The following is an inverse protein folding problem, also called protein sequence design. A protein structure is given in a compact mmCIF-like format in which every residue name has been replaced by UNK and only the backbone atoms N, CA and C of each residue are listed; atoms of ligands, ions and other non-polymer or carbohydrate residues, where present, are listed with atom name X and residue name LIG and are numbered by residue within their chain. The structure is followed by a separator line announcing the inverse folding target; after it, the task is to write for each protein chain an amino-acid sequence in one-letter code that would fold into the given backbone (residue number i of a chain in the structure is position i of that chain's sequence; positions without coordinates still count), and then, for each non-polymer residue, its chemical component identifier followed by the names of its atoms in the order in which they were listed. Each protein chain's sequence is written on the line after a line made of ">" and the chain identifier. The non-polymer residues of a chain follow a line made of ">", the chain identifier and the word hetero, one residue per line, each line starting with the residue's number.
data_IF_776247557331
#
_entry.id   IF_776247557331
#
_cell.length_a   1.000
_cell.length_b   1.000
_cell.length_c   1.000
_cell.angle_alpha   90.00
_cell.angle_beta   90.00
_cell.angle_gamma   90.00
#
_symmetry.space_group_name_H-M   'P 1'
#
loop_
_entity.id
_entity.type
_entity.pdbx_description
1 polymer ?
#
# COMPACT_ATOMS: atom_id res chain seq x y z
N UNK A 1 25.71 4.81 6.91
CA UNK A 1 25.20 2.97 6.69
C UNK A 1 25.15 3.14 5.09
N UNK A 2 26.03 2.01 4.81
CA UNK A 2 25.71 1.52 3.37
C UNK A 2 24.69 0.92 3.41
N UNK A 3 23.28 1.36 2.24
CA UNK A 3 22.40 0.38 2.03
C UNK A 3 22.64 -1.09 1.39
N UNK A 4 23.17 -1.56 1.94
CA UNK A 4 23.20 -3.28 1.06
C UNK A 4 22.27 -3.51 0.60
N UNK A 5 21.55 -2.99 -0.55
CA UNK A 5 20.10 -3.51 -1.00
C UNK A 5 20.41 -5.36 -1.19
N UNK A 6 19.90 -6.09 -0.25
CA UNK A 6 19.72 -7.23 -0.65
C UNK A 6 19.38 -7.58 -1.97
N UNK A 7 19.89 -8.58 -2.63
CA UNK A 7 19.62 -9.04 -3.80
C UNK A 7 17.46 -9.37 -3.62
N UNK A 8 17.37 -8.51 -4.53
CA UNK A 8 15.46 -8.72 -4.45
C UNK A 8 14.57 -9.89 -4.16
N UNK A 9 14.59 -9.92 -2.48
CA UNK A 9 14.48 -10.87 -1.77
C UNK A 9 12.70 -11.08 -2.58
N UNK A 10 12.35 -12.40 -3.15
CA UNK A 10 11.31 -12.60 -2.96
C UNK A 10 9.90 -12.54 -2.16
N UNK A 11 9.27 -11.67 -2.26
CA UNK A 11 7.90 -11.37 -1.24
C UNK A 11 7.89 -12.19 -1.16
N UNK A 12 7.65 -12.97 0.12
CA UNK A 12 7.13 -14.27 0.65
C UNK A 12 5.65 -14.11 0.49
N UNK A 13 4.64 -13.09 0.89
CA UNK A 13 3.10 -12.78 0.28
C UNK A 13 2.79 -12.15 -0.39
N UNK A 14 2.30 -12.41 -1.58
CA UNK A 14 1.50 -11.68 -2.33
C UNK A 14 0.12 -11.43 -2.69
N UNK A 15 -0.58 -10.80 -2.87
CA UNK A 15 -2.08 -10.64 -3.36
C UNK A 15 -1.96 -11.29 -4.72
N UNK A 16 -3.37 -11.83 -4.80
CA UNK A 16 -3.40 -12.57 -6.28
C UNK A 16 -4.49 -12.55 -6.59
N UNK A 17 -5.39 -12.50 -8.23
CA UNK A 17 -6.73 -12.61 -8.36
C UNK A 17 -6.72 -13.98 -8.63
N UNK A 18 -7.75 -14.72 -8.26
CA UNK A 18 -8.07 -15.95 -8.50
C UNK A 18 -9.77 -15.63 -9.62
N UNK A 19 -10.14 -17.03 -9.95
CA UNK A 19 -11.55 -17.40 -10.55
C UNK A 19 -12.41 -16.65 -9.34
N UNK A 20 -12.47 -17.32 -8.29
CA UNK A 20 -13.54 -17.41 -7.05
C UNK A 20 -12.95 -15.69 -6.45
N UNK A 21 -12.32 -14.67 -6.93
CA UNK A 21 -11.83 -13.29 -6.03
C UNK A 21 -10.42 -13.44 -5.77
N UNK A 22 -10.13 -12.06 -4.82
CA UNK A 22 -9.11 -11.86 -4.91
C UNK A 22 -8.37 -12.38 -3.34
N UNK A 23 -7.29 -12.42 -3.00
CA UNK A 23 -6.78 -13.64 -2.03
C UNK A 23 -4.89 -13.58 -1.84
N UNK A 24 -4.48 -13.82 -0.83
CA UNK A 24 -3.33 -13.71 -0.07
C UNK A 24 -2.66 -14.87 -0.50
N UNK A 25 -1.26 -15.18 -1.16
CA UNK A 25 -0.66 -16.47 -0.67
C UNK A 25 0.42 -15.92 -0.45
N UNK A 26 0.75 -17.12 0.32
CA UNK A 26 2.18 -17.61 1.15
C UNK A 26 3.25 -18.61 -0.14
N UNK A 27 4.23 -17.95 -0.70
CA UNK A 27 4.76 -18.76 -1.46
C UNK A 27 5.75 -19.63 -0.86
N UNK A 28 6.39 -20.48 -1.18
CA UNK A 28 6.85 -22.02 -0.71
C UNK A 28 8.75 -21.36 -0.72
N UNK A 29 9.43 -21.24 1.10
CA UNK A 29 10.31 -20.39 1.19
C UNK A 29 11.32 -21.23 0.45
N UNK A 30 11.23 -23.01 0.46
CA UNK A 30 12.18 -23.83 -0.26
C UNK A 30 12.65 -24.09 -1.63
N UNK A 31 11.43 -23.06 -2.06
CA UNK A 31 11.81 -23.04 -3.74
C UNK A 31 12.96 -22.22 -4.51
N UNK A 32 13.86 -22.74 -5.27
CA UNK A 32 15.24 -21.87 -5.81
C UNK A 32 14.59 -20.81 -6.63
N UNK A 33 15.06 -19.90 -6.66
CA UNK A 33 14.78 -18.46 -7.50
C UNK A 33 14.84 -18.72 -9.09
N UNK A 34 15.60 -19.79 -9.21
CA UNK A 34 15.56 -19.97 -10.27
C UNK A 34 14.57 -21.42 -11.05
N UNK A 35 14.11 -21.97 -9.81
CA UNK A 35 12.81 -22.84 -10.31
C UNK A 35 11.49 -22.06 -10.78
N UNK A 36 11.70 -21.02 -9.93
CA UNK A 36 10.54 -19.76 -9.70
C UNK A 36 10.29 -19.40 -11.11
N UNK A 37 11.14 -18.61 -11.93
CA UNK A 37 11.38 -18.18 -12.74
C UNK A 37 11.20 -19.15 -14.09
N UNK A 38 11.67 -20.64 -13.62
CA UNK A 38 11.45 -21.40 -14.99
C UNK A 38 9.87 -21.52 -15.19
N UNK A 39 9.24 -21.72 -13.56
CA UNK A 39 7.98 -22.25 -14.02
C UNK A 39 7.00 -20.90 -14.15
N UNK A 40 7.43 -19.46 -13.66
CA UNK A 40 6.83 -18.11 -14.51
C UNK A 40 6.66 -18.16 -15.93
N UNK A 41 8.17 -18.86 -16.44
CA UNK A 41 8.07 -18.31 -18.25
C UNK A 41 6.88 -19.79 -18.79
N UNK A 42 7.26 -20.95 -18.12
CA UNK A 42 6.50 -22.14 -18.26
C UNK A 42 4.80 -21.50 -18.55
N UNK A 43 4.66 -20.99 -17.03
CA UNK A 43 3.47 -21.11 -16.75
C UNK A 43 2.71 -19.99 -17.65
N UNK A 44 3.39 -19.18 -18.24
CA UNK A 44 3.13 -17.82 -18.92
C UNK A 44 3.27 -18.48 -20.10
N UNK A 45 3.75 -19.00 -20.95
CA UNK A 45 3.84 -19.59 -22.40
C UNK A 45 2.29 -20.56 -22.46
N UNK A 46 1.26 -19.25 -23.22
CA UNK A 46 0.24 -20.39 -23.33
C UNK A 46 0.77 -20.85 -25.10
N UNK A 47 0.04 -21.97 -25.63
CA UNK A 47 0.22 -22.99 -26.90
C UNK A 47 -0.34 -21.45 -27.76
N UNK A 48 -0.95 -20.58 -27.75
CA UNK A 48 -1.36 -19.67 -29.02
C UNK A 48 -0.24 -18.51 -28.78
N UNK A 49 0.79 -18.30 -27.85
CA UNK A 49 1.84 -17.05 -27.52
C UNK A 49 2.87 -17.94 -28.68
N UNK A 50 2.88 -18.93 -28.27
CA UNK A 50 4.12 -19.73 -28.56
C UNK A 50 3.90 -20.04 -31.09
N UNK A 51 2.42 -20.44 -30.35
CA UNK A 51 2.41 -20.62 -32.00
C UNK A 51 2.29 -19.07 -33.22
N UNK A 52 1.69 -18.23 -32.28
CA UNK A 52 1.88 -16.88 -32.86
C UNK A 52 3.06 -16.63 -33.30
N UNK A 53 4.11 -16.81 -32.43
CA UNK A 53 5.84 -16.44 -32.78
C UNK A 53 6.35 -17.08 -33.30
N UNK A 54 6.29 -18.69 -33.25
CA UNK A 54 6.39 -19.77 -34.36
C UNK A 54 6.40 -19.03 -35.92
N UNK A 55 5.03 -19.05 -36.02
CA UNK A 55 4.64 -18.51 -37.25
C UNK A 55 5.23 -16.85 -37.54
N UNK A 56 5.30 -16.20 -36.65
CA UNK A 56 5.76 -14.76 -37.17
C UNK A 56 7.82 -15.41 -37.44
N UNK A 57 7.95 -16.30 -36.94
CA UNK A 57 9.99 -16.47 -37.03
C UNK A 57 9.63 -16.75 -38.59
N UNK A 58 8.87 -18.07 -38.89
CA UNK A 58 8.97 -18.91 -40.04
C UNK A 58 8.41 -17.81 -41.75
N UNK A 59 7.73 -16.71 -41.05
CA UNK A 59 7.65 -15.56 -41.81
C UNK A 59 8.66 -14.69 -42.46
N UNK A 60 9.16 -14.64 -41.35
CA UNK A 60 10.75 -13.67 -41.13
C UNK A 60 11.34 -14.29 -42.10
N UNK A 61 11.79 -15.51 -41.81
CA UNK A 61 13.25 -16.25 -42.23
C UNK A 61 12.44 -16.73 -43.93
N UNK A 62 11.22 -17.14 -44.00
CA UNK A 62 10.78 -16.72 -45.55
C UNK A 62 11.16 -15.75 -46.39
N UNK A 63 10.69 -14.73 -45.52
CA UNK A 63 11.00 -13.32 -46.33
C UNK A 63 12.19 -13.08 -46.32
N UNK A 64 13.18 -13.41 -45.72
CA UNK A 64 14.75 -12.63 -46.27
C UNK A 64 15.56 -13.85 -46.76
N UNK A 65 15.09 -15.39 -46.98
CA UNK A 65 15.74 -15.62 -48.32
C UNK A 65 14.65 -15.55 -49.29
N UNK A 66 13.19 -15.22 -49.28
CA UNK A 66 13.09 -14.67 -51.18
C UNK A 66 13.84 -13.34 -52.08
N UNK A 67 14.59 -12.57 -51.17
CA UNK A 67 15.25 -12.04 -52.03
C UNK A 67 14.66 -9.96 -51.81
N UNK A 68 14.67 -9.50 -52.82
CA UNK A 68 14.44 -8.09 -52.65
C UNK A 68 13.38 -7.50 -53.50
N UNK A 69 12.01 -7.14 -52.47
CA UNK A 69 10.93 -6.85 -53.16
C UNK A 69 9.80 -6.12 -52.12
N UNK A 70 8.61 -5.21 -52.43
CA UNK A 70 8.04 -4.93 -51.54
C UNK A 70 6.98 -5.86 -50.80
N UNK A 71 6.38 -6.85 -51.62
CA UNK A 71 6.15 -7.93 -50.44
C UNK A 71 6.86 -8.60 -49.55
N UNK A 72 8.25 -8.69 -49.93
CA UNK A 72 9.39 -9.17 -49.14
C UNK A 72 9.57 -8.19 -47.65
N UNK A 73 9.56 -6.96 -48.00
CA UNK A 73 9.70 -6.36 -46.89
C UNK A 73 8.56 -6.28 -45.73
N UNK A 74 7.50 -5.99 -46.58
CA UNK A 74 6.28 -6.18 -45.57
C UNK A 74 6.20 -7.50 -44.88
N UNK A 75 6.58 -8.83 -45.53
CA UNK A 75 6.56 -10.01 -44.83
C UNK A 75 7.33 -10.01 -43.37
N UNK A 76 8.57 -9.26 -43.68
CA UNK A 76 9.46 -9.40 -43.01
C UNK A 76 8.82 -8.50 -41.64
N UNK A 77 8.68 -7.17 -41.99
CA UNK A 77 7.99 -6.63 -40.68
C UNK A 77 6.51 -7.12 -39.98
N UNK A 78 5.65 -7.69 -40.89
CA UNK A 78 4.85 -8.82 -40.04
C UNK A 78 5.55 -9.52 -39.31
N UNK A 79 6.09 -10.61 -40.02
CA UNK A 79 6.96 -11.70 -39.14
C UNK A 79 7.74 -10.93 -37.76
N UNK A 80 8.27 -10.37 -38.12
CA UNK A 80 9.18 -9.18 -37.00
C UNK A 80 8.05 -8.97 -35.94
N UNK A 81 6.95 -8.41 -36.36
CA UNK A 81 5.29 -7.68 -35.40
C UNK A 81 5.06 -8.99 -34.68
N UNK A 82 4.76 -9.74 -35.33
CA UNK A 82 4.26 -11.10 -34.91
C UNK A 82 5.02 -11.85 -33.90
N UNK A 83 5.96 -12.17 -33.81
CA UNK A 83 7.57 -12.56 -33.13
C UNK A 83 7.09 -10.89 -32.21
N UNK A 84 7.74 -9.87 -32.16
CA UNK A 84 7.72 -8.97 -31.07
C UNK A 84 6.41 -8.94 -30.21
N UNK A 85 5.30 -9.02 -30.67
CA UNK A 85 3.98 -9.32 -29.99
C UNK A 85 4.27 -10.63 -29.37
N UNK A 86 4.52 -11.37 -29.73
CA UNK A 86 3.92 -13.19 -29.13
C UNK A 86 5.77 -12.81 -27.59
N UNK A 87 6.51 -12.53 -28.02
CA UNK A 87 7.45 -12.35 -27.14
C UNK A 87 7.10 -11.30 -25.88
N UNK A 88 6.15 -10.10 -25.84
CA UNK A 88 6.12 -9.07 -25.11
C UNK A 88 4.54 -9.41 -24.32
N UNK A 89 3.79 -10.50 -25.09
CA UNK A 89 2.79 -10.79 -24.34
C UNK A 89 3.15 -12.62 -23.37
N UNK A 90 3.95 -12.97 -23.92
CA UNK A 90 4.93 -14.50 -23.05
C UNK A 90 5.21 -13.62 -22.03
N UNK A 91 6.33 -12.54 -22.36
CA UNK A 91 6.72 -11.85 -20.66
C UNK A 91 5.71 -11.34 -19.84
N UNK A 92 4.92 -10.54 -20.38
CA UNK A 92 3.46 -9.48 -20.02
C UNK A 92 3.05 -11.25 -18.97
N UNK A 93 2.80 -11.99 -19.88
CA UNK A 93 2.13 -13.22 -18.81
C UNK A 93 2.68 -14.14 -17.61
N UNK A 94 4.29 -14.03 -18.24
CA UNK A 94 4.82 -14.29 -17.47
C UNK A 94 5.04 -13.67 -15.64
N UNK A 95 5.13 -12.22 -16.36
CA UNK A 95 5.18 -11.37 -14.61
C UNK A 95 3.85 -11.41 -14.36
N UNK A 96 2.67 -11.52 -15.12
CA UNK A 96 1.34 -11.58 -13.98
C UNK A 96 1.12 -13.01 -13.75
N UNK A 97 1.72 -14.22 -14.02
CA UNK A 97 1.08 -15.17 -13.26
C UNK A 97 1.34 -15.56 -11.63
N UNK A 98 2.22 -14.80 -10.79
CA UNK A 98 1.92 -14.40 -9.73
C UNK A 98 0.87 -13.48 -8.93
N UNK A 99 0.31 -12.45 -10.28
CA UNK A 99 -0.82 -11.58 -9.24
C UNK A 99 -1.98 -12.13 -9.97
N UNK A 100 -2.10 -12.89 -11.18
CA UNK A 100 -3.42 -13.55 -11.58
C UNK A 100 -3.29 -14.65 -12.50
N UNK A 101 -3.97 -15.31 -11.67
CA UNK A 101 -4.40 -17.05 -11.98
C UNK A 101 -5.86 -16.80 -12.71
N UNK A 102 -6.63 -16.03 -12.68
CA UNK A 102 -7.92 -16.23 -13.88
C UNK A 102 -7.53 -16.74 -15.18
N UNK A 103 -7.62 -18.04 -14.98
CA UNK A 103 -7.59 -18.74 -16.17
C UNK A 103 -8.64 -19.52 -16.82
N UNK A 104 -8.98 -19.64 -18.04
CA UNK A 104 -10.46 -20.28 -18.51
C UNK A 104 -10.35 -21.85 -17.83
N UNK A 105 -12.03 -22.17 -17.82
CA UNK A 105 -12.23 -23.55 -17.25
C UNK A 105 -11.99 -24.62 -17.54
N UNK A 106 -10.88 -24.67 -18.74
CA UNK A 106 -9.99 -25.54 -19.20
C UNK A 106 -8.42 -25.45 -19.07
N UNK A 107 -7.98 -24.64 -18.32
CA UNK A 107 -6.84 -24.16 -18.39
C UNK A 107 -6.49 -24.22 -17.20
N UNK A 108 -6.02 -24.95 -15.91
CA UNK A 108 -5.48 -24.48 -14.74
C UNK A 108 -4.18 -24.24 -14.46
N UNK A 109 -4.10 -23.06 -13.76
CA UNK A 109 -2.70 -22.70 -13.61
C UNK A 109 -1.42 -23.74 -13.31
N UNK A 110 -0.93 -24.00 -14.02
CA UNK A 110 0.23 -24.96 -13.44
C UNK A 110 0.87 -24.78 -12.24
N UNK A 111 0.55 -23.44 -11.94
CA UNK A 111 1.37 -23.13 -10.44
C UNK A 111 -0.04 -23.59 -9.17
N UNK A 112 -0.78 -23.41 -9.48
CA UNK A 112 -2.27 -24.16 -8.75
C UNK A 112 -2.65 -25.76 -8.71
N UNK A 113 -2.03 -26.63 -9.87
CA UNK A 113 -2.06 -27.80 -9.95
C UNK A 113 -2.03 -28.74 -9.09
N UNK A 114 -0.93 -28.66 -7.96
CA UNK A 114 -0.76 -28.65 -6.59
C UNK A 114 -0.84 -27.99 -5.60
N UNK A 115 -1.59 -28.41 -4.61
CA UNK A 115 -1.99 -27.47 -3.34
C UNK A 115 -0.03 -27.73 -3.12
N UNK A 116 0.23 -26.56 -2.16
CA UNK A 116 1.50 -26.80 -1.50
C UNK A 116 2.91 -27.03 -1.99
N UNK A 117 2.48 -27.01 -3.36
CA UNK A 117 3.74 -26.98 -4.09
C UNK A 117 4.43 -25.43 -4.34
N UNK A 118 4.09 -24.67 -4.89
CA UNK A 118 4.52 -23.18 -5.21
C UNK A 118 4.04 -22.25 -4.47
N UNK A 119 2.39 -22.59 -3.67
CA UNK A 119 1.91 -21.57 -2.41
C UNK A 119 0.78 -22.15 -2.33
N UNK A 120 0.85 -21.48 -0.70
CA UNK A 120 -0.95 -21.56 0.20
C UNK A 120 -1.47 -20.50 -0.75
N UNK A 121 -3.11 -20.36 -0.60
CA UNK A 121 -3.69 -19.20 -0.55
C UNK A 121 -4.72 -19.79 0.59
N UNK A 122 -4.81 -18.67 1.36
CA UNK A 122 -6.09 -18.38 2.25
C UNK A 122 -7.10 -18.88 2.36
N UNK A 123 -7.44 -18.81 1.40
CA UNK A 123 -9.06 -20.08 0.72
C UNK A 123 -8.44 -21.48 0.31
N UNK A 124 -7.53 -21.84 0.64
CA UNK A 124 -7.24 -23.00 0.34
C UNK A 124 -7.59 -24.09 2.01
N UNK A 125 -7.54 -23.16 2.68
CA UNK A 125 -8.13 -23.73 4.50
C UNK A 125 -9.68 -23.29 5.08
N UNK A 126 -10.66 -22.88 3.90
CA UNK A 126 -11.77 -22.52 4.84
C UNK A 126 -12.64 -23.46 4.95
N UNK A 127 -12.45 -24.50 4.61
CA UNK A 127 -13.31 -25.32 5.39
C UNK A 127 -12.60 -26.34 6.24
N UNK A 128 -11.85 -25.92 6.86
CA UNK A 128 -11.00 -26.54 7.79
C UNK A 128 -11.17 -25.58 9.61
N UNK A 129 -12.65 -24.73 9.73
CA UNK A 129 -13.48 -24.36 10.64
C UNK A 129 -12.48 -23.26 10.99
N UNK A 130 -12.50 -23.18 12.35
CA UNK A 130 -11.52 -22.14 13.06
C UNK A 130 -9.95 -21.91 13.05
N UNK A 131 -9.32 -23.26 12.27
CA UNK A 131 -8.22 -22.95 11.56
C UNK A 131 -8.02 -22.24 10.62
N UNK A 132 -8.89 -21.67 9.82
CA UNK A 132 -8.77 -20.58 8.79
C UNK A 132 -8.27 -19.34 9.03
N UNK A 133 -9.00 -19.04 10.30
CA UNK A 133 -8.36 -17.70 11.28
C UNK A 133 -6.84 -17.67 11.34
N UNK A 134 -6.20 -18.81 11.92
CA UNK A 134 -4.60 -18.96 12.39
C UNK A 134 -4.30 -18.82 10.74
N UNK A 135 -4.79 -19.44 9.43
CA UNK A 135 -4.02 -19.35 8.53
C UNK A 135 -4.09 -17.65 7.64
N UNK A 136 -4.70 -17.10 7.68
CA UNK A 136 -4.82 -15.91 7.68
C UNK A 136 -4.19 -15.08 8.22
N UNK A 137 -3.79 -15.37 9.55
CA UNK A 137 -3.51 -14.50 9.91
C UNK A 137 -1.57 -14.46 10.11
N UNK A 138 -1.10 -15.94 10.37
CA UNK A 138 0.24 -16.77 9.89
C UNK A 138 0.30 -15.48 8.39
N UNK A 139 -0.30 -15.88 7.86
CA UNK A 139 -0.02 -15.16 5.97
C UNK A 139 -0.28 -13.62 6.48
N UNK A 140 -0.73 -12.98 6.89
CA UNK A 140 -0.72 -11.60 6.82
C UNK A 140 0.43 -11.40 7.93
N UNK A 141 0.58 -11.91 9.15
CA UNK A 141 1.94 -11.83 9.51
C UNK A 141 2.99 -11.96 8.96
N UNK A 142 3.77 -12.58 8.46
CA UNK A 142 4.54 -13.16 7.09
C UNK A 142 5.09 -11.63 6.17
N UNK A 143 3.44 -11.39 5.66
CA UNK A 143 3.47 -10.13 4.80
C UNK A 143 4.29 -9.13 5.60
N UNK A 144 3.34 -8.90 6.79
CA UNK A 144 4.10 -7.42 7.55
C UNK A 144 5.35 -7.85 7.98
N UNK A 145 5.77 -8.82 8.47
CA UNK A 145 7.17 -8.71 9.23
C UNK A 145 8.33 -8.50 7.58
N UNK A 146 7.87 -8.96 6.50
CA UNK A 146 8.66 -8.74 5.22
C UNK A 146 8.65 -7.36 4.56
N UNK A 147 7.14 -6.90 5.12
CA UNK A 147 7.03 -5.53 3.79
C UNK A 147 7.65 -4.42 5.07
N UNK A 148 7.18 -4.52 6.54
CA UNK A 148 7.22 -3.21 7.28
C UNK A 148 8.29 -2.35 7.09
N UNK A 149 8.06 -1.18 7.53
CA UNK A 149 9.05 -0.17 7.80
C UNK A 149 10.32 -0.97 8.76
N UNK A 150 10.03 -1.49 9.85
CA UNK A 150 11.16 -2.20 10.92
C UNK A 150 12.05 -3.14 10.18
N UNK A 151 11.70 -3.62 8.48
CA UNK A 151 12.58 -5.06 7.97
C UNK A 151 13.99 -3.89 7.99
N UNK A 152 14.20 -3.53 7.94
CA UNK A 152 15.61 -2.70 7.61
C UNK A 152 16.31 -2.68 8.99
N UNK A 153 15.56 -3.14 10.37
CA UNK A 153 16.60 -2.96 11.82
C UNK A 153 16.36 -4.35 12.17
N UNK A 154 15.39 -5.37 11.31
CA UNK A 154 15.55 -6.67 12.06
C UNK A 154 16.67 -7.40 11.42
N UNK A 155 17.24 -8.47 12.02
CA UNK A 155 17.78 -9.43 11.44
C UNK A 155 17.18 -10.32 10.21
N UNK A 156 17.92 -10.52 8.89
CA UNK A 156 16.62 -10.99 8.01
C UNK A 156 16.92 -12.12 8.05
N UNK A 157 16.86 -13.24 9.17
CA UNK A 157 17.13 -14.48 9.57
C UNK A 157 15.98 -14.58 9.93
N UNK A 158 15.16 -13.68 11.03
CA UNK A 158 14.51 -13.87 11.63
C UNK A 158 12.72 -13.30 10.85
N UNK A 159 12.66 -12.76 9.68
CA UNK A 159 11.14 -13.00 9.47
C UNK A 159 11.58 -14.02 7.81
N UNK A 160 12.72 -14.40 7.49
CA UNK A 160 12.61 -16.09 6.70
C UNK A 160 12.67 -17.16 7.75
N UNK A 161 12.48 -16.99 9.12
CA UNK A 161 12.69 -18.17 9.94
C UNK A 161 10.72 -18.24 10.24
N UNK A 162 10.62 -17.07 10.65
CA UNK A 162 8.67 -16.94 10.71
C UNK A 162 8.41 -16.90 9.56
N UNK A 163 8.81 -17.22 8.03
CA UNK A 163 7.53 -17.27 7.18
C UNK A 163 8.21 -19.20 6.79
N UNK A 164 9.54 -20.19 7.31
CA UNK A 164 9.71 -21.43 7.08
C UNK A 164 8.56 -22.01 8.33
N UNK A 165 8.64 -21.24 9.47
CA UNK A 165 7.17 -21.77 9.98
C UNK A 165 6.00 -21.63 10.25
N UNK A 166 5.79 -20.59 9.31
CA UNK A 166 4.43 -20.32 8.71
C UNK A 166 4.13 -21.02 7.68
N UNK A 167 4.74 -21.44 6.95
CA UNK A 167 4.90 -22.72 5.80
C UNK A 167 4.57 -24.00 5.86
N UNK A 168 5.53 -24.29 7.30
CA UNK A 168 5.62 -25.57 7.64
C UNK A 168 4.52 -25.90 8.60
N UNK A 169 3.69 -25.04 9.28
CA UNK A 169 1.80 -24.66 9.86
C UNK A 169 1.33 -25.30 8.91
N UNK A 170 1.18 -24.49 7.92
CA UNK A 170 0.19 -24.74 7.02
C UNK A 170 0.49 -25.87 6.06
N UNK A 171 1.69 -26.21 5.80
CA UNK A 171 2.00 -27.99 5.13
C UNK A 171 1.46 -29.38 6.46
N UNK A 172 1.61 -28.67 7.55
CA UNK A 172 0.46 -29.75 9.14
C UNK A 172 -0.69 -29.19 8.82
N UNK A 173 -1.21 -28.50 8.75
CA UNK A 173 -2.73 -28.41 8.32
C UNK A 173 -3.23 -28.97 7.60
N UNK A 174 -2.64 -28.94 5.96
CA UNK A 174 -3.09 -29.47 4.81
C UNK A 174 -2.79 -30.87 4.88
N UNK A 175 -2.00 -31.66 5.51
CA UNK A 175 -1.86 -32.95 5.66
C UNK A 175 -2.96 -33.85 6.39
N UNK A 176 -3.35 -32.74 7.76
CA UNK A 176 -4.08 -33.04 8.58
C UNK A 176 -5.51 -33.51 7.93
N UNK A 177 -6.04 -32.66 6.62
CA UNK A 177 -7.54 -32.30 6.07
C UNK A 177 -8.26 -34.06 6.02
N UNK A 178 -7.54 -34.88 5.56
CA UNK A 178 -8.30 -36.08 5.36
C UNK A 178 -8.71 -36.74 6.78
N UNK A 179 -7.74 -36.41 7.95
CA UNK A 179 -7.66 -36.78 9.03
C UNK A 179 -9.03 -36.36 10.21
N UNK A 180 -9.53 -34.82 9.98
CA UNK A 180 -10.60 -33.94 9.80
C UNK A 180 -11.74 -34.08 9.43
N UNK A 181 -11.70 -34.60 7.89
CA UNK A 181 -13.03 -35.28 7.24
C UNK A 181 -13.71 -36.45 7.84
N UNK A 182 -11.91 -37.31 8.08
CA UNK A 182 -13.17 -38.70 8.66
C UNK A 182 -13.33 -38.39 10.37
N UNK A 183 -12.85 -37.57 11.17
CA UNK A 183 -13.15 -36.92 12.67
C UNK A 183 -14.65 -36.44 12.15
N UNK A 184 -14.84 -35.77 11.33
CA UNK A 184 -16.35 -34.91 11.35
C UNK A 184 -17.19 -36.22 10.77
N UNK A 185 -16.83 -36.94 9.69
CA UNK A 185 -17.51 -37.95 9.30
C UNK A 185 -18.44 -38.90 10.70
N UNK A 186 -16.99 -39.04 11.23
CA UNK A 186 -17.23 -40.10 12.54
C UNK A 186 -17.75 -39.52 13.17
N UNK A 187 -17.94 -38.53 13.32
CA UNK A 187 -18.79 -37.27 14.45
C UNK A 187 -20.68 -37.25 14.17
N UNK A 188 -20.76 -38.01 13.22
CA UNK A 188 -22.46 -38.15 12.54
C UNK A 188 -23.13 -39.43 12.88
N UNK A 189 -22.29 -40.38 13.75
CA UNK A 189 -22.91 -41.76 14.52
C UNK A 189 -22.08 -42.19 15.44
N UNK A 190 -22.02 -41.48 17.05
CA UNK A 190 -21.60 -41.39 17.85
C UNK A 190 -22.05 -42.41 18.48
N UNK A 191 -23.04 -43.26 18.57
CA UNK A 191 -23.49 -44.65 19.30
C UNK A 191 -22.91 -46.06 18.31
N UNK A 192 -22.00 -45.65 16.94
CA UNK A 192 -21.45 -46.84 16.60
C UNK A 192 -20.35 -47.54 17.18
N UNK A 193 -20.00 -48.57 17.23
CA UNK A 193 -17.99 -49.05 17.93
C UNK A 193 -17.18 -48.51 17.06
N UNK A 194 -17.07 -47.47 16.76
CA UNK A 194 -16.14 -46.72 15.83
C UNK A 194 -15.83 -45.47 16.66
N UNK A 195 -16.78 -45.31 17.63
CA UNK A 195 -17.10 -43.81 18.58
C UNK A 195 -15.55 -43.68 19.70
N UNK A 196 -14.57 -44.71 19.67
CA UNK A 196 -13.37 -44.31 20.36
C UNK A 196 -12.52 -44.09 19.47
N UNK A 197 -12.48 -44.88 18.54
CA UNK A 197 -11.51 -44.29 17.39
C UNK A 197 -12.22 -42.61 16.67
N UNK A 198 -13.38 -42.38 16.74
CA UNK A 198 -13.49 -40.78 16.14
C UNK A 198 -12.97 -40.20 17.84
N UNK A 199 -13.24 -40.09 19.15
CA UNK A 199 -12.67 -39.58 19.90
C UNK A 199 -11.37 -39.36 20.10
N UNK A 200 -10.47 -40.37 19.32
CA UNK A 200 -8.96 -40.66 19.24
C UNK A 200 -8.43 -39.48 17.75
N UNK A 201 -9.34 -39.45 17.05
CA UNK A 201 -8.96 -38.35 15.90
C UNK A 201 -9.36 -37.14 16.31
N UNK A 202 -10.81 -36.86 17.17
CA UNK A 202 -10.72 -35.67 17.24
C UNK A 202 -9.42 -35.28 18.33
N UNK A 203 -9.30 -35.72 19.02
CA UNK A 203 -8.15 -35.25 19.89
C UNK A 203 -6.82 -35.15 19.41
N UNK A 204 -6.29 -35.76 18.52
CA UNK A 204 -5.27 -35.79 17.51
C UNK A 204 -5.42 -34.39 17.20
N UNK A 205 -6.50 -33.97 16.41
CA UNK A 205 -6.79 -32.74 15.97
C UNK A 205 -7.16 -31.75 16.47
N UNK A 206 -7.52 -31.97 18.18
CA UNK A 206 -7.54 -30.64 18.55
C UNK A 206 -5.89 -30.19 19.23
N UNK A 207 -4.91 -31.33 19.56
CA UNK A 207 -3.14 -31.34 19.80
C UNK A 207 -2.61 -29.86 18.69
N UNK A 208 -3.26 -30.62 17.48
CA UNK A 208 -2.80 -29.83 16.41
C UNK A 208 -3.01 -28.57 16.44
N UNK A 209 -5.08 -27.86 16.30
CA UNK A 209 -4.86 -27.09 16.72
C UNK A 209 -4.29 -26.06 17.65
N UNK A 210 -4.12 -26.59 19.03
CA UNK A 210 -3.65 -26.26 20.19
C UNK A 210 -2.03 -25.27 19.67
N UNK A 211 -1.20 -26.89 19.04
CA UNK A 211 0.20 -26.17 18.58
C UNK A 211 0.17 -24.98 17.43
N UNK A 212 -1.05 -24.98 16.70
CA UNK A 212 -1.44 -24.32 15.83
C UNK A 212 -1.11 -22.49 16.20
N UNK A 213 -2.40 -22.53 17.01
CA UNK A 213 -2.71 -21.68 17.85
C UNK A 213 -1.56 -20.54 19.02
N UNK A 214 -0.53 -21.86 19.41
CA UNK A 214 0.94 -21.36 20.08
C UNK A 214 1.56 -20.70 18.80
N UNK A 215 1.60 -21.37 17.66
CA UNK A 215 2.79 -20.44 16.42
C UNK A 215 2.55 -19.21 16.41
N UNK A 216 0.27 -18.66 16.15
CA UNK A 216 -0.07 -17.75 16.32
C UNK A 216 0.24 -17.07 16.39
N UNK A 217 0.26 -17.16 18.64
CA UNK A 217 0.87 -16.72 19.35
C UNK A 217 2.36 -15.71 19.38
N UNK A 218 3.05 -16.78 19.07
CA UNK A 218 4.65 -16.49 18.82
C UNK A 218 4.46 -15.30 17.44
N UNK A 219 4.35 -15.70 16.56
CA UNK A 219 4.30 -15.04 15.21
C UNK A 219 3.89 -14.04 15.76
N UNK A 220 2.15 -13.01 16.66
CA UNK A 220 1.48 -12.47 16.98
C UNK A 220 2.40 -11.36 18.19
N UNK A 221 3.14 -12.08 19.10
CA UNK A 221 4.40 -11.65 19.52
C UNK A 221 5.53 -11.10 18.74
N UNK A 222 6.26 -11.73 17.63
CA UNK A 222 7.16 -10.77 17.12
C UNK A 222 6.48 -9.56 16.23
N UNK A 223 5.06 -9.74 16.06
CA UNK A 223 4.67 -9.11 15.49
C UNK A 223 4.44 -7.31 16.20
N UNK A 224 3.48 -7.39 17.26
CA UNK A 224 3.72 -6.88 18.47
C UNK A 224 4.78 -5.89 18.84
N UNK A 225 6.56 -6.57 18.72
CA UNK A 225 7.33 -5.66 18.66
C UNK A 225 7.90 -5.03 17.74
N UNK A 226 7.99 -5.34 16.49
CA UNK A 226 7.85 -5.26 15.19
C UNK A 226 6.88 -3.92 15.58
N UNK A 227 5.76 -3.68 15.24
CA UNK A 227 4.82 -2.87 15.37
C UNK A 227 5.05 -1.49 16.36
N UNK A 228 5.84 -1.74 17.50
CA UNK A 228 6.07 -0.95 18.83
C UNK A 228 7.80 -0.19 18.15
N UNK A 229 8.50 -1.28 17.75
CA UNK A 229 9.60 -0.22 16.99
C UNK A 229 8.96 -0.18 15.57
N UNK A 230 8.43 0.46 15.27
CA UNK A 230 7.47 1.60 13.91
C UNK A 230 6.88 2.17 14.18
N UNK A 231 6.58 2.55 15.41
CA UNK A 231 5.81 3.62 16.26
C UNK A 231 7.00 4.55 16.82
N UNK A 232 7.96 3.77 17.56
CA UNK A 232 9.26 4.30 18.28
C UNK A 232 9.71 5.61 16.92
N UNK A 233 10.08 4.45 15.64
CA UNK A 233 10.64 5.17 14.70
C UNK A 233 9.88 6.33 14.24
N UNK A 234 8.57 5.91 13.86
CA UNK A 234 7.77 7.69 13.09
C UNK A 234 7.75 8.40 14.22
N UNK A 235 7.92 8.52 15.78
CA UNK A 235 8.12 9.89 16.41
C UNK A 235 8.77 10.05 16.21
N UNK A 236 10.37 9.37 16.40
CA UNK A 236 11.74 10.27 16.07
C UNK A 236 11.23 11.30 14.71
N UNK A 237 10.94 10.33 13.35
CA UNK A 237 11.03 11.44 12.55
C UNK A 237 10.35 12.15 12.68
N UNK A 238 8.66 12.14 13.46
CA UNK A 238 7.87 13.50 13.65
C UNK A 238 8.77 14.30 14.89
N UNK A 239 9.67 14.01 15.84
CA UNK A 239 10.17 15.41 16.28
C UNK A 239 11.16 15.59 15.61
N UNK A 240 12.10 14.86 14.72
CA UNK A 240 13.23 15.50 14.28
C UNK A 240 12.51 17.00 13.03
N UNK A 241 11.63 16.23 12.27
CA UNK A 241 10.44 17.27 11.14
C UNK A 241 9.98 18.19 12.01
N UNK A 242 9.64 18.18 13.18
CA UNK A 242 8.51 19.19 13.90
C UNK A 242 9.69 20.17 14.16
N UNK A 243 10.90 19.94 14.88
CA UNK A 243 12.13 20.38 14.75
C UNK A 243 12.53 21.60 13.71
N UNK A 244 12.61 20.79 12.79
CA UNK A 244 13.36 21.53 11.85
C UNK A 244 12.47 22.37 11.05
N UNK A 245 10.53 22.30 11.26
CA UNK A 245 9.69 23.22 10.57
C UNK A 245 9.25 24.13 11.57
N UNK A 246 9.93 24.35 13.25
CA UNK A 246 9.55 25.61 14.02
C UNK A 246 11.03 26.08 13.89
N UNK A 247 12.18 25.47 13.56
CA UNK A 247 13.45 26.27 13.49
C UNK A 247 13.14 27.36 12.19
N UNK A 248 12.59 26.50 10.99
CA UNK A 248 12.25 27.57 9.48
C UNK A 248 10.69 28.86 9.70
N UNK A 249 9.82 29.09 11.34
CA UNK A 249 9.01 29.81 11.44
C UNK A 249 9.74 31.22 11.88
N UNK A 250 9.26 32.11 11.33
CA UNK A 250 9.99 33.73 10.99
C UNK A 250 10.06 34.18 12.94
N UNK A 251 10.82 34.21 13.72
CA UNK A 251 10.92 34.66 15.01
C UNK A 251 9.97 35.77 15.30
N UNK A 252 9.59 36.21 16.47
CA UNK A 252 8.62 37.01 17.00
C UNK A 252 9.43 38.38 16.66
N UNK A 253 10.26 38.44 16.62
CA UNK A 253 10.72 39.98 16.65
C UNK A 253 10.78 40.10 15.18
N UNK A 254 10.99 39.16 14.00
CA UNK A 254 10.69 39.48 12.70
C UNK A 254 8.81 39.62 12.09
N UNK A 255 8.27 39.13 12.47
CA UNK A 255 6.59 39.06 13.17
C UNK A 255 6.64 40.50 13.70
N UNK A 256 7.02 41.27 14.58
CA UNK A 256 6.93 42.82 15.29
C UNK A 256 7.79 43.59 14.23
N UNK A 257 8.31 43.32 13.69
CA UNK A 257 9.41 44.50 12.46
C UNK A 257 8.11 44.47 11.40
N UNK A 258 7.52 43.10 10.99
CA UNK A 258 6.35 43.53 9.99
C UNK A 258 5.40 44.30 10.81
N UNK A 259 4.83 44.35 11.78
CA UNK A 259 3.83 44.75 12.28
C UNK A 259 4.28 46.42 12.36
N UNK A 260 5.10 46.85 12.66
CA UNK A 260 5.62 47.75 13.00
C UNK A 260 5.83 48.58 11.96
N UNK A 261 6.19 48.30 10.88
CA UNK A 261 6.40 48.12 9.62
C UNK A 261 5.21 48.86 8.98
N UNK A 262 4.38 47.58 8.79
CA UNK A 262 2.50 47.56 8.59
C UNK A 262 2.08 48.98 9.35
N UNK A 263 2.12 49.48 10.38
CA UNK A 263 1.65 50.39 11.29
C UNK A 263 2.08 51.90 10.59
N UNK A 264 3.48 51.76 10.33
CA UNK A 264 4.22 52.94 10.02
C UNK A 264 3.55 53.77 8.92
N UNK A 265 3.56 52.11 7.54
CA UNK A 265 3.23 52.81 6.22
C UNK A 265 1.85 53.96 6.01
N UNK A 266 0.80 53.71 6.67
CA UNK A 266 0.02 54.69 6.78
C UNK A 266 0.51 55.79 7.02
N UNK A 267 1.05 56.15 7.97
CA UNK A 267 1.85 57.54 8.10
C UNK A 267 2.87 58.07 7.35
N UNK A 268 3.44 57.11 7.05
CA UNK A 268 4.73 57.57 5.73
C UNK A 268 3.70 58.24 4.34
N UNK A 269 3.10 57.38 4.25
CA UNK A 269 2.21 57.91 2.95
C UNK A 269 1.69 59.03 3.05
N UNK A 270 0.32 59.24 4.29
CA UNK A 270 0.14 60.52 4.76
C UNK A 270 1.09 61.46 4.25
N UNK A 271 2.40 61.26 4.94
CA UNK A 271 3.04 62.21 5.04
C UNK A 271 3.86 62.70 3.33
N UNK A 272 4.04 61.44 2.90
CA UNK A 272 4.46 62.00 1.20
C UNK A 272 3.27 62.71 0.36
N UNK A 273 2.05 62.19 0.53
CA UNK A 273 0.96 62.47 -0.01
C UNK A 273 0.60 64.19 0.75
N UNK A 274 0.87 63.99 1.65
CA UNK A 274 0.92 66.14 2.13
C UNK A 274 1.73 66.68 1.58
N UNK A 275 3.35 66.52 1.34
CA UNK A 275 3.93 66.94 1.31
C UNK A 275 4.19 67.20 -0.30
N UNK A 276 3.63 66.31 -0.86
CA UNK A 276 3.36 66.49 -2.41
C UNK A 276 2.02 67.80 -2.71
N UNK A 277 1.32 67.78 -1.95
CA UNK A 277 0.21 68.65 -2.43
C UNK A 277 0.59 69.83 -1.69
N UNK A 278 1.31 69.88 -0.90
CA UNK A 278 1.92 71.41 -0.45
C UNK A 278 2.98 72.34 -1.65
N UNK A 279 4.09 71.17 -2.49
CA UNK A 279 4.89 71.29 -3.37
C UNK A 279 3.63 71.72 -4.59
N UNK A 280 2.90 71.29 -4.65
CA UNK A 280 1.86 71.20 -6.00
C UNK A 280 1.14 72.40 -6.00
N UNK A 281 1.00 72.86 -4.78
CA UNK A 281 0.06 73.87 -4.10
C UNK A 281 -1.53 73.30 -4.47
N UNK A 282 -1.46 72.35 -4.46
CA UNK A 282 -3.03 71.81 -4.48
C UNK A 282 -4.06 71.62 -3.41
N UNK A 283 -5.20 72.45 -3.04
CA UNK A 283 -5.32 73.14 -1.77
C UNK A 283 -5.79 71.99 -0.53
N UNK A 284 -6.13 72.61 0.36
CA UNK A 284 -6.59 71.50 1.72
C UNK A 284 -6.93 69.69 1.16
N UNK A 285 -7.01 68.43 2.12
CA UNK A 285 -7.36 67.58 1.46
C UNK A 285 -8.98 67.70 1.96
N UNK A 286 -9.73 66.83 1.56
CA UNK A 286 -11.12 66.91 2.39
C UNK A 286 -11.47 66.46 3.68
N UNK A 287 -9.94 65.81 4.52
CA UNK A 287 -10.38 65.48 5.24
C UNK A 287 -9.73 66.52 6.77
N UNK A 288 -8.95 67.46 5.64
CA UNK A 288 -8.35 68.60 6.88
C UNK A 288 -9.42 69.88 6.92
N UNK A 289 -10.12 69.83 6.07
CA UNK A 289 -11.59 71.25 5.98
C UNK A 289 -12.30 70.78 7.41
N UNK A 290 -13.19 72.05 7.62
CA UNK A 290 -14.20 71.56 9.06
C UNK A 290 -15.19 70.70 8.81
N UNK A 291 -16.00 70.18 9.21
CA UNK A 291 -16.81 68.63 8.77
C UNK A 291 -18.04 70.41 8.39
N UNK A 292 -17.93 71.09 8.34
CA UNK A 292 -19.33 72.14 7.60
C UNK A 292 -18.98 71.87 5.86
N UNK A 293 -17.59 72.13 5.58
CA UNK A 293 -17.51 71.70 4.63
C UNK A 293 -17.02 70.40 3.51
N UNK A 294 -17.70 69.32 4.00
CA UNK A 294 -17.93 68.23 3.80
C UNK A 294 -18.91 67.44 3.43
N UNK A 295 -19.57 68.79 3.10
CA UNK A 295 -21.07 68.09 2.23
C UNK A 295 -21.19 68.59 0.98
N UNK A 296 -19.81 69.19 0.39
CA UNK A 296 -19.54 69.15 -0.99
C UNK A 296 -18.56 68.34 -1.81
N UNK A 297 -18.14 67.61 -0.93
CA UNK A 297 -17.15 66.75 -1.07
C UNK A 297 -17.30 65.16 -0.98
N UNK A 298 -18.54 65.19 -0.07
CA UNK A 298 -19.14 63.59 -0.25
C UNK A 298 -20.00 63.48 -1.12
N UNK A 299 -20.23 64.59 -2.09
CA UNK A 299 -20.78 64.50 -3.46
C UNK A 299 -19.89 63.67 -4.53
N UNK A 300 -18.69 63.81 -4.52
CA UNK A 300 -17.65 63.51 -5.31
C UNK A 300 -17.00 62.16 -5.05
N UNK A 301 -16.78 61.85 -3.86
CA UNK A 301 -16.32 60.26 -3.91
C UNK A 301 -17.50 58.95 -3.78
N UNK A 302 -17.35 57.80 -4.75
CA UNK A 302 -18.34 56.81 -4.76
C UNK A 302 -18.35 55.72 -3.45
N UNK A 303 -19.56 56.32 -3.33
CA UNK A 303 -20.38 55.32 -2.09
C UNK A 303 -19.98 53.92 -1.76
N UNK A 304 -18.61 53.73 -2.32
CA UNK A 304 -18.38 52.08 -1.55
C UNK A 304 -17.58 52.06 -0.35
N UNK A 305 -16.90 53.06 0.86
CA UNK A 305 -16.40 53.05 1.55
C UNK A 305 -17.24 53.42 2.98
N UNK A 306 -18.42 53.44 3.30
CA UNK A 306 -19.51 53.04 4.59
C UNK A 306 -19.45 51.92 4.81
N UNK A 307 -18.91 50.84 4.72
CA UNK A 307 -19.76 49.43 5.34
C UNK A 307 -18.35 48.83 5.99
N UNK A 308 -17.93 49.87 7.25
CA UNK A 308 -16.57 49.27 7.88
C UNK A 308 -16.52 49.51 8.98
N UNK A 309 -17.64 49.86 10.16
CA UNK A 309 -17.55 49.81 11.19
C UNK A 309 -18.83 49.65 11.82
N UNK A 310 -18.87 48.34 12.79
CA UNK A 310 -20.53 47.64 13.25
C UNK A 310 -20.04 46.28 13.36
N UNK A 311 -19.30 45.70 14.14
CA UNK A 311 -19.37 44.19 14.57
C UNK A 311 -18.40 44.03 15.87
N UNK A 312 -18.55 44.69 16.72
CA UNK A 312 -18.12 44.51 18.02
C UNK A 312 -18.94 43.58 18.69
N UNK A 313 -18.65 42.14 18.81
CA UNK A 313 -19.15 41.39 19.80
C UNK A 313 -18.48 40.61 20.54
N UNK A 314 -18.75 40.52 22.49
CA UNK A 314 -17.46 40.42 23.35
C UNK A 314 -17.15 38.59 23.26
N UNK A 315 -16.31 38.47 23.68
CA UNK A 315 -15.43 37.27 24.30
C UNK A 315 -16.40 36.72 25.22
N UNK A 316 -17.19 35.28 24.60
CA UNK A 316 -17.79 34.66 25.87
C UNK A 316 -16.76 33.23 26.46
N UNK A 317 -16.84 34.14 27.61
CA UNK A 317 -16.20 33.28 29.63
C UNK A 317 -16.63 32.04 28.95
N UNK A 318 -16.26 31.00 29.18
CA UNK A 318 -16.33 29.11 29.86
C UNK A 318 -15.34 29.48 31.19
N UNK A 319 -15.57 29.44 32.28
CA UNK A 319 -15.22 28.32 33.28
C UNK A 319 -15.97 27.45 33.72
N UNK A 320 -15.04 26.27 33.42
CA UNK A 320 -15.39 24.79 34.15
C UNK A 320 -14.48 24.46 35.38
N UNK A 321 -14.50 24.51 36.11
CA UNK A 321 -14.55 23.59 37.47
C UNK A 321 -15.50 22.68 38.02
N UNK A 322 -14.82 21.54 38.45
CA UNK A 322 -15.36 20.64 38.35
C UNK A 322 -14.77 19.53 39.26
N UNK A 323 -14.49 19.85 40.45
CA UNK A 323 -14.20 18.87 41.35
C UNK A 323 -15.98 19.12 42.46
N UNK A 324 -16.91 18.32 42.76
CA UNK A 324 -16.86 16.27 42.67
C UNK A 324 -17.82 16.40 43.77
N UNK A 325 -17.97 15.02 43.73
CA UNK A 325 -19.18 14.27 44.77
C UNK A 325 -20.34 14.06 44.45
N UNK A 326 -20.67 13.09 44.40
CA UNK A 326 -21.52 11.77 44.99
C UNK A 326 -20.91 10.17 44.29
#
# INVERSE_FOLDING_TARGET
>A
MKHHKPPDAVMPVRAATFPDGPDSVLLNPDIPQARWRGERVRAGLRPRIVLTGLAGAALAALAAASGSGFAAVFALGAGGLALGVSLFAGWYSAARVLADHRHGRGSPCRLDRVRGEFFFRSRDFTDLGTASYAVRTLIAGVGELHCGPARAWIDPGVPREVHRVAWQALCCLDRTRAARDLAHELADDPDSAVGELAAAAREAVTVIDDALDEIVRHVHGCLVLTRAWEAKLRHGELAVRTDHILAALPGDAEVRRLSEAAEALPQNVFAYITAARDITGTGAFPWKRPPSSWSRLLRILPRGLSRGAGSGTAPARRVQSGEGLS
#
